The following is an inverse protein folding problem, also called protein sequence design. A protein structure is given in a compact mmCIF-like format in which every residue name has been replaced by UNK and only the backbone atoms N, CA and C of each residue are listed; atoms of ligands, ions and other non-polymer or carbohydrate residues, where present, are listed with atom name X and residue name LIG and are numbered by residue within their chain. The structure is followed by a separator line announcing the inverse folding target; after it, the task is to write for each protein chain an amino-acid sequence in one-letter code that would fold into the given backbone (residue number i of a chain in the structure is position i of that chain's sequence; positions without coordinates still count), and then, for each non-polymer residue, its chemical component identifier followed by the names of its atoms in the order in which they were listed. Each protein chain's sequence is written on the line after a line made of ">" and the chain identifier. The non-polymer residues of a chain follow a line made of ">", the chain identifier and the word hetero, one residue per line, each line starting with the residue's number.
data_IF_714775277577
#
_entry.id   IF_714775277577
#
_cell.length_a   1.000
_cell.length_b   1.000
_cell.length_c   1.000
_cell.angle_alpha   90.00
_cell.angle_beta   90.00
_cell.angle_gamma   90.00
#
_symmetry.space_group_name_H-M   'P 1'
#
loop_
_entity.id
_entity.type
_entity.pdbx_description
1 polymer ?
#
# COMPACT_ATOMS: atom_id res chain seq x y z
N UNK A 1 4.62 1.04 -21.07
CA UNK A 1 4.65 -0.18 -20.61
C UNK A 1 5.17 0.05 -19.31
N UNK A 2 5.21 -0.87 -18.08
CA UNK A 2 5.44 -1.01 -16.82
C UNK A 2 6.72 -1.89 -17.62
N UNK A 3 7.81 -1.58 -16.18
CA UNK A 3 9.14 -2.59 -16.13
C UNK A 3 8.90 -3.99 -15.87
N UNK A 4 9.15 -4.97 -16.55
CA UNK A 4 9.03 -6.25 -15.99
C UNK A 4 9.85 -6.27 -14.58
N UNK A 5 10.18 -5.57 -14.02
CA UNK A 5 10.45 -5.39 -12.49
C UNK A 5 9.61 -4.36 -11.34
N UNK A 6 8.45 -3.80 -12.50
CA UNK A 6 7.33 -2.80 -11.74
C UNK A 6 6.23 -3.84 -11.38
N UNK A 7 6.10 -4.33 -12.36
CA UNK A 7 5.39 -5.66 -12.58
C UNK A 7 5.68 -6.46 -11.17
N UNK A 8 6.82 -7.14 -11.19
CA UNK A 8 7.41 -7.88 -10.22
C UNK A 8 6.83 -7.52 -8.96
N UNK A 9 7.84 -5.95 -8.37
CA UNK A 9 7.35 -5.36 -7.27
C UNK A 9 6.47 -5.24 -7.13
N UNK A 10 4.67 -4.79 -7.82
CA UNK A 10 3.50 -4.53 -7.38
C UNK A 10 2.81 -6.22 -7.22
N UNK A 11 3.50 -7.19 -7.89
CA UNK A 11 3.34 -8.62 -7.43
C UNK A 11 3.66 -8.77 -5.87
N UNK A 12 4.99 -8.75 -5.56
CA UNK A 12 5.46 -9.07 -4.51
C UNK A 12 4.56 -7.80 -3.31
N UNK A 13 4.53 -6.87 -3.34
CA UNK A 13 3.42 -6.47 -2.54
C UNK A 13 1.98 -6.47 -2.50
N UNK A 14 1.68 -7.39 -3.35
CA UNK A 14 0.21 -7.80 -3.28
C UNK A 14 0.30 -8.89 -3.17
N UNK A 15 1.29 -9.64 -2.71
CA UNK A 15 1.33 -10.75 -1.79
C UNK A 15 0.77 -10.84 -0.28
N UNK A 16 0.20 -12.06 -0.14
CA UNK A 16 -0.31 -12.24 1.33
C UNK A 16 0.70 -11.69 2.18
N UNK A 17 0.91 -10.95 3.55
CA UNK A 17 2.14 -10.63 4.24
C UNK A 17 3.04 -12.12 4.81
N UNK A 18 2.26 -13.27 5.05
CA UNK A 18 2.93 -14.46 5.38
C UNK A 18 4.11 -14.80 3.99
N UNK A 19 3.18 -15.13 2.97
CA UNK A 19 4.23 -15.68 1.74
C UNK A 19 4.96 -14.47 1.11
N UNK A 20 5.16 -13.33 1.78
CA UNK A 20 6.09 -12.21 0.92
C UNK A 20 7.44 -12.80 0.92
N UNK A 21 7.92 -13.36 1.90
CA UNK A 21 9.58 -14.04 1.76
C UNK A 21 9.27 -15.04 0.52
N UNK A 22 8.72 -15.78 0.25
CA UNK A 22 8.25 -16.65 -0.71
C UNK A 22 8.09 -16.03 -2.11
N UNK A 23 7.17 -15.34 -2.15
CA UNK A 23 6.97 -14.66 -3.50
C UNK A 23 8.00 -13.82 -3.91
N UNK A 24 8.85 -12.92 -2.77
CA UNK A 24 10.28 -12.47 -3.36
C UNK A 24 11.22 -13.17 -4.03
N UNK A 25 11.73 -14.28 -3.24
CA UNK A 25 12.56 -15.37 -3.72
C UNK A 25 12.21 -16.14 -5.41
N UNK A 26 10.87 -16.16 -5.52
CA UNK A 26 10.20 -16.19 -6.53
C UNK A 26 10.68 -15.76 -7.91
N UNK A 27 10.05 -14.31 -7.65
CA UNK A 27 9.96 -13.08 -8.41
C UNK A 27 11.27 -13.19 -8.51
N UNK A 28 12.48 -12.77 -8.11
CA UNK A 28 13.59 -12.82 -7.90
C UNK A 28 14.27 -13.81 -8.81
N UNK A 29 13.46 -15.03 -8.91
CA UNK A 29 14.32 -16.01 -9.93
C UNK A 29 14.24 -16.26 -11.28
N UNK A 30 12.33 -15.32 -11.36
CA UNK A 30 11.83 -15.31 -12.54
C UNK A 30 12.58 -14.21 -13.36
N UNK A 31 13.21 -13.14 -12.26
CA UNK A 31 13.28 -11.90 -13.19
C UNK A 31 15.24 -12.53 -13.63
N UNK A 32 15.74 -12.94 -13.00
CA UNK A 32 17.19 -13.50 -13.28
C UNK A 32 17.19 -14.51 -14.47
N UNK A 33 16.18 -15.50 -14.80
CA UNK A 33 15.70 -16.07 -15.91
C UNK A 33 15.26 -15.63 -17.09
N UNK A 34 14.54 -14.47 -17.10
CA UNK A 34 14.35 -13.30 -17.92
C UNK A 34 15.89 -12.59 -18.39
N UNK A 35 16.73 -12.54 -17.71
CA UNK A 35 17.94 -12.32 -18.07
C UNK A 35 18.04 -10.60 -17.07
N UNK A 36 17.13 -10.04 -15.85
CA UNK A 36 17.39 -8.99 -15.59
C UNK A 36 17.77 -9.08 -14.49
N UNK A 37 19.21 -9.46 -13.73
CA UNK A 37 19.88 -9.88 -12.31
C UNK A 37 19.87 -8.55 -12.03
N UNK A 38 19.96 -7.41 -12.41
CA UNK A 38 20.31 -6.05 -11.65
C UNK A 38 18.93 -6.03 -10.94
N UNK A 39 17.40 -5.91 -11.89
CA UNK A 39 15.96 -6.10 -11.27
C UNK A 39 15.86 -6.72 -10.13
N UNK A 40 16.15 -8.38 -10.45
CA UNK A 40 16.82 -9.51 -9.34
C UNK A 40 16.71 -9.25 -7.88
N UNK A 41 18.37 -8.45 -8.39
CA UNK A 41 18.66 -8.35 -7.13
C UNK A 41 18.43 -7.03 -6.28
N UNK A 42 17.91 -6.13 -6.70
CA UNK A 42 17.21 -4.89 -6.40
C UNK A 42 15.90 -5.47 -5.47
N UNK A 43 14.82 -6.22 -6.37
CA UNK A 43 13.93 -6.83 -5.45
C UNK A 43 14.37 -7.79 -4.53
N UNK A 44 15.27 -8.65 -4.69
CA UNK A 44 15.44 -9.63 -3.27
C UNK A 44 16.01 -8.52 -1.98
N UNK A 45 16.31 -7.25 -1.70
CA UNK A 45 16.84 -6.46 -1.31
C UNK A 45 15.14 -5.76 -0.29
N UNK A 46 14.20 -5.39 -1.42
CA UNK A 46 13.16 -4.98 -0.62
C UNK A 46 12.38 -5.49 0.86
N UNK A 47 12.30 -4.92 1.88
CA UNK A 47 12.13 -5.50 3.16
C UNK A 47 10.71 -6.00 3.18
N UNK A 48 10.03 -7.03 3.61
CA UNK A 48 8.94 -7.40 3.72
C UNK A 48 8.32 -6.37 5.25
N UNK A 49 6.94 -5.27 4.80
CA UNK A 49 6.45 -4.30 5.68
C UNK A 49 6.02 -5.02 6.92
N UNK A 50 5.38 -3.65 7.29
CA UNK A 50 4.86 -4.05 8.75
C UNK A 50 3.38 -4.23 8.39
N UNK A 51 3.10 -5.20 9.42
CA UNK A 51 1.26 -5.56 8.96
C UNK A 51 0.60 -4.12 8.68
N UNK A 52 0.99 -3.20 9.47
CA UNK A 52 0.15 -2.13 9.04
C UNK A 52 0.16 -1.31 7.56
N UNK A 53 1.76 -1.33 7.35
CA UNK A 53 2.30 -0.89 6.13
C UNK A 53 1.32 -1.38 4.49
N UNK A 54 1.87 -2.99 5.22
CA UNK A 54 1.09 -3.81 4.28
C UNK A 54 -0.66 -3.94 4.25
N UNK A 55 -1.09 -3.48 4.87
CA UNK A 55 -2.66 -3.20 5.09
C UNK A 55 -2.98 -2.17 3.76
N UNK A 56 -1.84 -1.25 4.02
CA UNK A 56 -1.86 0.17 3.36
C UNK A 56 -2.18 -0.37 1.82
N UNK A 57 -0.68 -1.07 1.67
CA UNK A 57 -0.51 -1.74 0.37
C UNK A 57 -1.67 -2.44 -0.46
N UNK A 58 -2.82 -3.13 0.28
CA UNK A 58 -3.79 -4.19 0.00
C UNK A 58 -4.58 -2.95 -0.36
N UNK A 59 -4.93 -1.66 0.25
CA UNK A 59 -6.12 -0.88 0.32
C UNK A 59 -5.94 -0.57 -1.24
N UNK A 60 -4.71 -0.25 -2.10
CA UNK A 60 -4.53 1.06 -2.75
C UNK A 60 -4.50 -0.44 -4.02
N UNK A 61 -5.02 -1.48 -3.70
CA UNK A 61 -4.69 -2.59 -4.84
C UNK A 61 -6.46 -3.15 -4.56
N UNK A 62 -6.80 -3.35 -3.66
CA UNK A 62 -8.35 -3.82 -4.01
C UNK A 62 -9.24 -3.01 -3.58
N UNK A 63 -9.32 -1.31 -2.89
CA UNK A 63 -9.73 -0.34 -2.64
C UNK A 63 -9.68 0.86 -3.33
N UNK A 64 -9.40 0.56 -4.53
CA UNK A 64 -8.84 1.78 -5.28
C UNK A 64 -9.57 2.78 -5.55
N UNK A 65 -11.10 2.23 -5.34
CA UNK A 65 -11.70 3.96 -5.21
C UNK A 65 -11.91 4.89 -4.22
N UNK A 66 -12.01 3.89 -3.03
CA UNK A 66 -11.62 4.72 -2.22
C UNK A 66 -10.49 5.14 -1.46
N UNK A 67 -9.35 4.90 -1.76
CA UNK A 67 -8.05 5.62 -1.77
C UNK A 67 -8.06 6.69 -2.82
N UNK A 68 -8.40 6.97 -4.00
CA UNK A 68 -8.62 7.53 -5.19
C UNK A 68 -9.64 9.13 -4.27
N UNK A 69 -10.35 8.36 -3.86
CA UNK A 69 -11.32 9.43 -3.00
C UNK A 69 -10.62 10.14 -2.01
N UNK A 70 -9.86 9.37 -1.20
CA UNK A 70 -8.91 9.67 -0.48
C UNK A 70 -7.98 10.96 -0.66
N UNK A 71 -7.61 11.17 -1.89
CA UNK A 71 -6.33 11.85 -2.49
C UNK A 71 -7.00 13.10 -2.90
N UNK A 72 -8.46 12.72 -3.72
CA UNK A 72 -8.87 13.97 -4.37
C UNK A 72 -9.51 14.73 -3.25
N UNK A 73 -9.99 14.14 -2.71
CA UNK A 73 -10.62 14.73 -1.18
C UNK A 73 -9.55 15.77 -0.56
N UNK A 74 -8.57 15.12 0.05
CA UNK A 74 -6.87 15.54 0.71
C UNK A 74 -6.57 16.92 -0.68
N UNK A 75 -6.61 16.89 -1.76
CA UNK A 75 -6.23 18.00 -3.06
C UNK A 75 -7.46 19.00 -2.37
N UNK A 76 -8.40 18.50 -2.97
CA UNK A 76 -9.65 19.73 -2.30
C UNK A 76 -9.66 20.35 -1.31
N UNK A 77 -9.41 19.96 -0.10
CA UNK A 77 -9.04 20.55 1.44
C UNK A 77 -7.56 21.50 1.21
N UNK A 78 -6.41 21.06 0.60
CA UNK A 78 -5.23 21.77 0.25
C UNK A 78 -5.70 23.20 -0.45
N UNK A 79 -6.64 22.67 -1.58
CA UNK A 79 -7.31 23.98 -2.47
C UNK A 79 -7.71 24.44 -1.56
N UNK A 80 -8.37 24.77 -0.54
CA UNK A 80 -9.46 25.38 0.83
C UNK A 80 -10.41 25.38 0.61
N UNK A 81 -11.04 24.27 -0.11
CA UNK A 81 -12.51 23.97 0.26
C UNK A 81 -12.68 22.95 1.11
N UNK A 82 -12.97 23.70 2.47
CA UNK A 82 -13.50 23.03 3.22
C UNK A 82 -15.02 22.25 2.96
N UNK A 83 -15.82 22.26 1.73
CA UNK A 83 -16.78 21.73 1.82
C UNK A 83 -16.28 20.28 1.60
N UNK A 84 -14.90 19.83 0.79
CA UNK A 84 -14.61 18.01 1.12
C UNK A 84 -14.12 17.98 2.09
N UNK A 85 -14.41 18.40 3.34
CA UNK A 85 -14.01 17.33 4.60
C UNK A 85 -15.60 15.94 5.05
N UNK A 86 -16.72 16.39 4.60
CA UNK A 86 -17.18 14.65 3.99
C UNK A 86 -16.78 14.12 3.81
N UNK A 87 -16.48 14.10 2.31
CA UNK A 87 -16.09 13.54 1.76
C UNK A 87 -14.78 12.83 1.85
N UNK A 88 -13.95 13.71 2.49
CA UNK A 88 -12.82 12.96 3.22
C UNK A 88 -12.48 12.03 4.56
N UNK A 89 -14.01 11.91 5.29
CA UNK A 89 -14.29 11.15 6.40
C UNK A 89 -14.91 10.17 5.82
N UNK A 90 -15.60 10.38 4.89
CA UNK A 90 -16.33 9.18 4.10
C UNK A 90 -15.23 8.45 3.61
N UNK A 91 -14.17 8.92 2.94
CA UNK A 91 -12.92 8.12 2.37
C UNK A 91 -12.57 7.12 3.61
N UNK A 92 -12.05 8.32 4.44
CA UNK A 92 -11.20 7.48 5.90
C UNK A 92 -12.13 6.38 6.39
N UNK A 93 -13.40 6.61 6.57
CA UNK A 93 -14.08 5.50 7.36
C UNK A 93 -14.35 4.17 6.12
N UNK A 94 -14.43 4.23 4.82
CA UNK A 94 -14.75 3.26 3.92
C UNK A 94 -13.50 2.25 3.94
N UNK A 95 -12.29 3.45 3.92
CA UNK A 95 -10.58 2.25 3.78
C UNK A 95 -10.73 1.62 5.12
N UNK A 96 -10.74 2.15 6.14
CA UNK A 96 -10.57 1.54 7.61
C UNK A 96 -11.47 0.29 7.43
N UNK A 97 -12.75 0.18 7.07
CA UNK A 97 -13.75 -1.26 6.82
C UNK A 97 -12.94 -2.09 6.26
N UNK A 98 -12.58 -1.56 5.09
CA UNK A 98 -11.77 -2.45 3.74
C UNK A 98 -10.43 -3.21 4.74
N UNK A 99 -10.11 -1.94 5.47
CA UNK A 99 -8.52 -2.58 6.40
C UNK A 99 -8.82 -3.52 7.25
N UNK A 100 -10.23 -3.53 7.89
CA UNK A 100 -10.24 -4.51 8.67
C UNK A 100 -11.23 -6.03 8.50
N UNK A 101 -11.15 -6.24 6.98
CA UNK A 101 -11.66 -6.93 6.34
C UNK A 101 -10.01 -7.53 5.95
N UNK A 102 -9.39 -7.30 5.07
CA UNK A 102 -7.97 -7.54 4.77
C UNK A 102 -7.11 -8.21 5.90
N UNK A 103 -7.00 -7.72 7.26
CA UNK A 103 -6.61 -8.14 8.26
C UNK A 103 -7.38 -9.05 9.02
N UNK A 104 -8.51 -9.45 8.57
CA UNK A 104 -9.53 -10.50 9.07
C UNK A 104 -9.39 -11.40 8.21
N UNK A 105 -8.98 -11.33 6.86
CA UNK A 105 -9.30 -12.88 5.69
C UNK A 105 -7.63 -12.71 6.21
N UNK A 106 -6.91 -12.26 6.55
CA UNK A 106 -5.30 -12.67 6.28
C UNK A 106 -5.04 -13.19 7.53
N UNK A 107 -5.75 -13.75 8.57
CA UNK A 107 -5.62 -13.86 9.80
C UNK A 107 -4.78 -13.43 10.73
N UNK A 108 -4.81 -11.86 10.86
CA UNK A 108 -3.82 -10.99 11.22
C UNK A 108 -5.10 -10.62 12.44
N UNK A 109 -4.49 -10.19 13.71
CA UNK A 109 -5.61 -9.31 14.68
C UNK A 109 -5.88 -7.99 14.48
N UNK A 110 -6.82 -8.06 14.22
CA UNK A 110 -7.95 -6.32 13.89
C UNK A 110 -7.59 -5.37 15.21
N UNK A 111 -6.73 -5.25 15.56
CA UNK A 111 -6.14 -4.44 16.75
C UNK A 111 -6.32 -3.15 16.24
N UNK A 112 -6.99 -2.14 17.38
CA UNK A 112 -7.20 -0.84 17.41
C UNK A 112 -5.83 -0.08 17.30
N UNK A 113 -4.05 -0.52 17.94
CA UNK A 113 -3.50 0.14 17.21
C UNK A 113 -2.95 -0.32 15.64
N UNK A 114 -3.41 -1.44 15.39
CA UNK A 114 -2.49 -1.56 13.95
C UNK A 114 -3.56 -0.59 13.28
N UNK A 115 -5.07 -1.08 13.57
CA UNK A 115 -5.86 0.27 12.24
C UNK A 115 -5.68 1.27 12.52
N UNK A 116 -5.21 1.93 13.79
CA UNK A 116 -4.73 3.80 14.13
C UNK A 116 -3.21 3.83 12.97
N UNK A 117 -2.37 3.14 13.09
CA UNK A 117 -1.33 2.75 12.21
C UNK A 117 -1.70 2.95 11.05
N UNK A 118 -2.74 2.31 10.36
CA UNK A 118 -3.33 2.16 9.09
C UNK A 118 -3.55 3.91 8.88
N UNK A 119 -4.46 4.14 9.68
CA UNK A 119 -5.29 5.45 9.53
C UNK A 119 -4.04 6.57 9.53
N UNK A 120 -3.22 6.65 10.54
CA UNK A 120 -2.25 7.56 10.26
C UNK A 120 -1.21 7.64 8.93
N UNK A 121 -1.03 6.59 8.76
CA UNK A 121 -0.10 6.73 7.23
C UNK A 121 -1.16 6.66 6.02
N UNK A 122 -2.71 6.42 5.99
CA UNK A 122 -3.61 6.91 4.89
C UNK A 122 -3.36 8.64 4.92
N UNK A 123 -3.37 9.29 6.39
CA UNK A 123 -3.87 10.40 6.10
C UNK A 123 -2.48 11.11 5.51
N UNK A 124 -1.17 10.51 6.06
CA UNK A 124 0.27 11.07 5.49
C UNK A 124 0.29 10.51 4.17
N UNK A 125 -0.16 9.86 3.64
CA UNK A 125 0.00 9.93 2.42
C UNK A 125 -1.10 10.92 1.36
N UNK A 126 -2.41 10.67 2.41
CA UNK A 126 -3.37 11.71 1.80
C UNK A 126 -2.14 13.40 1.79
N UNK A 127 -1.71 13.86 2.68
CA UNK A 127 -1.30 15.10 3.19
C UNK A 127 -0.35 15.32 1.88
N UNK A 128 0.65 14.47 2.01
CA UNK A 128 1.82 14.07 0.78
C UNK A 128 1.73 14.75 -0.51
N UNK A 129 0.45 13.61 -1.11
CA UNK A 129 -0.62 14.03 -2.71
C UNK A 129 0.21 12.56 -3.01
N UNK A 130 0.77 10.98 -2.30
CA UNK A 130 0.85 9.82 -2.77
C UNK A 130 1.76 9.36 -2.14
N UNK A 131 2.64 8.78 -2.85
CA UNK A 131 3.77 7.41 -2.15
C UNK A 131 5.03 7.54 -1.72
N UNK A 132 5.44 8.72 -2.48
CA UNK A 132 6.77 9.04 -2.96
C UNK A 132 8.11 8.99 -1.35
N UNK A 133 8.87 8.50 -1.45
CA UNK A 133 9.69 8.51 -2.22
C UNK A 133 9.42 6.58 -2.92
N UNK A 134 8.36 5.83 -2.38
CA UNK A 134 8.14 4.70 -2.62
C UNK A 134 7.19 4.74 -3.94
N UNK A 135 7.46 3.25 -4.33
CA UNK A 135 6.27 3.21 -5.79
C UNK A 135 5.24 3.09 -5.22
N UNK A 136 3.95 3.16 -5.66
CA UNK A 136 2.60 3.17 -5.69
C UNK A 136 1.90 2.24 -5.03
N UNK A 137 1.22 2.12 -4.08
CA UNK A 137 1.01 0.46 -3.26
C UNK A 137 2.22 -0.60 -2.70
N UNK A 138 3.16 0.22 -2.80
CA UNK A 138 4.66 -0.78 -2.46
C UNK A 138 5.35 0.00 -1.25
N UNK A 139 4.68 0.17 -0.06
CA UNK A 139 5.07 0.93 1.26
C UNK A 139 6.16 -0.36 1.56
N UNK A 140 7.25 0.32 2.29
CA UNK A 140 8.05 -0.99 2.78
C UNK A 140 7.89 -0.74 4.67
N UNK A 141 7.57 0.34 4.45
CA UNK A 141 7.37 1.30 5.98
C UNK A 141 6.09 1.84 6.61
N UNK A 142 5.78 2.08 7.63
CA UNK A 142 4.21 2.97 8.20
C UNK A 142 4.48 4.78 7.50
N UNK A 143 3.87 5.12 7.92
CA UNK A 143 4.31 7.00 7.50
C UNK A 143 3.62 7.60 8.73
N UNK A 144 4.43 8.41 9.30
CA UNK A 144 3.79 9.71 9.94
C UNK A 144 4.12 11.36 9.84
#
# INVERSE_FOLDING_TARGET
>A
MASQYDEAVAALYQAPHGEFVNARKRLAAELKAAGDKAGATKLGKLARPPTSAWTVNQLWWQARDAFDALFESAEKLRGGDLGATGEHRDAIAKLRQHAQKILTDAGHGTTESTLRRVTTTLAALAASGGFGPDPEGALATDRD
#
